data_IF_832204163682
#
_entry.id   IF_832204163682
#
_cell.length_a   1.000
_cell.length_b   1.000
_cell.length_c   1.000
_cell.angle_alpha   90.00
_cell.angle_beta   90.00
_cell.angle_gamma   90.00
#
_symmetry.space_group_name_H-M   'P 1'
#
loop_
_entity.id
_entity.type
_entity.pdbx_description
1 polymer ?
#
# COMPACT_ATOMS: atom_id res chain seq x y z
N UNK A 1 -14.55 0.21 -25.71
CA UNK A 1 -14.98 -0.09 -24.27
C UNK A 1 -16.16 0.30 -24.00
N UNK A 2 -17.55 -0.33 -23.14
CA UNK A 2 -18.49 0.63 -22.75
C UNK A 2 -18.65 0.99 -21.32
N UNK A 3 -19.21 2.31 -20.61
CA UNK A 3 -19.17 2.87 -19.65
C UNK A 3 -19.89 1.80 -18.72
N UNK A 4 -20.16 0.99 -17.77
CA UNK A 4 -20.30 0.21 -16.65
C UNK A 4 -20.84 0.92 -15.41
N UNK A 5 -22.45 0.72 -15.20
CA UNK A 5 -22.98 0.91 -14.22
C UNK A 5 -22.71 0.29 -13.16
N UNK A 6 -22.06 0.43 -12.28
CA UNK A 6 -21.83 -0.25 -10.79
C UNK A 6 -22.46 0.41 -9.35
N UNK A 7 -23.08 -0.80 -8.80
CA UNK A 7 -23.28 -0.47 -7.06
C UNK A 7 -22.31 -0.54 -5.91
N UNK A 8 -22.21 0.13 -5.59
CA UNK A 8 -20.81 0.07 -4.77
C UNK A 8 -20.73 0.66 -3.86
N UNK A 9 -20.38 -0.16 -2.67
CA UNK A 9 -20.19 0.03 -0.90
C UNK A 9 -19.16 0.62 -0.42
N UNK A 10 -18.95 2.05 -0.53
CA UNK A 10 -17.40 2.73 0.27
C UNK A 10 -17.68 2.26 1.49
N UNK A 11 -16.11 1.80 1.83
CA UNK A 11 -15.07 1.67 3.17
C UNK A 11 -16.49 2.32 4.61
N UNK A 12 -16.67 3.44 4.04
CA UNK A 12 -17.33 4.04 5.40
C UNK A 12 -19.36 4.40 4.47
N UNK A 13 -19.29 3.69 3.55
CA UNK A 13 -20.68 3.80 3.32
C UNK A 13 -21.75 2.91 4.30
N UNK A 14 -22.78 3.09 4.57
CA UNK A 14 -24.03 2.06 4.92
C UNK A 14 -24.49 1.38 3.71
N UNK A 15 -24.71 1.88 2.22
CA UNK A 15 -25.53 1.99 1.40
C UNK A 15 -24.67 1.57 0.71
N UNK A 16 -25.01 1.04 -0.57
CA UNK A 16 -24.42 0.67 -2.10
C UNK A 16 -24.88 2.33 -2.67
N UNK A 17 -23.48 2.86 -3.15
CA UNK A 17 -24.59 3.97 -4.22
C UNK A 17 -24.45 3.32 -5.40
N UNK A 18 -24.93 3.83 -6.43
CA UNK A 18 -25.44 3.61 -7.82
C UNK A 18 -23.67 4.49 -8.32
N UNK A 19 -22.86 4.06 -9.48
CA UNK A 19 -21.85 5.12 -9.90
C UNK A 19 -21.92 4.64 -11.45
N UNK A 20 -21.53 5.40 -12.23
CA UNK A 20 -21.32 4.74 -13.87
C UNK A 20 -19.79 5.40 -13.89
N UNK A 21 -18.93 4.46 -14.68
CA UNK A 21 -17.58 4.53 -14.61
C UNK A 21 -16.92 3.80 -16.09
N UNK A 22 -15.83 4.76 -16.33
CA UNK A 22 -15.35 4.09 -17.52
C UNK A 22 -14.35 3.43 -17.17
N UNK A 23 -14.43 1.79 -17.61
CA UNK A 23 -13.90 0.89 -17.05
C UNK A 23 -12.08 1.03 -17.69
N UNK A 24 -11.24 1.13 -17.21
CA UNK A 24 -9.79 0.87 -18.02
C UNK A 24 -8.97 -0.07 -17.58
N UNK A 25 -9.13 -0.72 -16.58
CA UNK A 25 -8.33 -2.28 -16.60
C UNK A 25 -9.22 -2.65 -15.28
N UNK A 26 -8.83 -4.35 -14.81
CA UNK A 26 -8.43 -5.06 -14.12
C UNK A 26 -7.27 -5.34 -13.41
N UNK A 27 -6.80 -5.45 -12.10
CA UNK A 27 -5.51 -5.58 -11.62
C UNK A 27 -5.98 -6.46 -10.04
N UNK A 28 -5.16 -7.34 -10.00
CA UNK A 28 -4.95 -8.27 -8.95
C UNK A 28 -3.82 -7.79 -8.51
N UNK A 29 -3.77 -7.22 -6.94
CA UNK A 29 -3.26 -7.04 -6.47
C UNK A 29 -3.56 -7.15 -4.78
N UNK A 30 -2.51 -8.12 -4.04
CA UNK A 30 -2.62 -8.74 -2.49
C UNK A 30 -3.72 -9.24 -2.43
N UNK A 31 -4.35 -9.95 -3.69
CA UNK A 31 -5.26 -11.01 -3.33
C UNK A 31 -6.35 -10.54 -3.56
N UNK A 32 -6.65 -9.12 -3.47
CA UNK A 32 -7.71 -8.12 -3.78
C UNK A 32 -7.88 -7.75 -5.58
N UNK A 33 -8.99 -7.85 -6.15
CA UNK A 33 -8.91 -7.01 -7.78
C UNK A 33 -9.65 -5.90 -7.78
N UNK A 34 -9.21 -5.16 -8.69
CA UNK A 34 -9.10 -3.93 -8.47
C UNK A 34 -9.55 -3.56 -9.97
N UNK A 35 -10.90 -2.70 -9.96
CA UNK A 35 -11.10 -1.94 -11.17
C UNK A 35 -10.44 -0.57 -11.56
N UNK A 36 -9.76 -0.41 -11.97
CA UNK A 36 -9.07 0.44 -12.28
C UNK A 36 -9.77 1.62 -13.60
N UNK A 37 -10.25 2.41 -12.98
CA UNK A 37 -11.36 3.26 -13.93
C UNK A 37 -11.68 4.90 -13.79
N UNK A 38 -12.09 6.08 -14.20
CA UNK A 38 -12.65 7.18 -14.16
C UNK A 38 -14.30 7.18 -14.47
N UNK A 39 -14.56 8.29 -13.33
CA UNK A 39 -15.98 7.72 -13.08
C UNK A 39 -16.97 9.11 -14.27
N UNK A 40 -17.58 8.97 -14.81
CA UNK A 40 -18.77 9.82 -15.42
C UNK A 40 -17.98 10.33 -16.87
N UNK A 41 -17.33 11.76 -16.39
CA UNK A 41 -16.71 12.43 -18.38
C UNK A 41 -15.39 12.85 -17.29
N UNK A 42 -15.03 12.78 -16.36
CA UNK A 42 -13.94 12.78 -15.54
C UNK A 42 -12.41 11.99 -15.77
N UNK A 43 -11.62 12.45 -15.88
CA UNK A 43 -10.19 11.98 -16.39
C UNK A 43 -9.60 11.10 -14.64
N UNK A 44 -9.83 11.47 -13.64
CA UNK A 44 -9.20 10.80 -12.72
C UNK A 44 -9.77 9.78 -12.71
N UNK A 45 -8.02 9.05 -12.48
CA UNK A 45 -8.42 7.62 -12.33
C UNK A 45 -8.70 7.24 -10.71
N UNK A 46 -9.68 5.97 -10.74
CA UNK A 46 -9.44 5.73 -9.40
C UNK A 46 -9.77 4.02 -9.43
N UNK A 47 -9.63 3.59 -8.02
CA UNK A 47 -9.48 2.17 -7.92
C UNK A 47 -10.91 1.91 -7.13
N UNK A 48 -11.27 1.06 -7.45
CA UNK A 48 -12.87 0.17 -7.19
C UNK A 48 -12.22 -1.32 -6.39
N UNK A 49 -12.58 -1.72 -5.52
CA UNK A 49 -12.67 -3.00 -5.08
C UNK A 49 -13.47 -3.80 -5.51
N UNK A 50 -13.25 -5.24 -6.52
CA UNK A 50 -14.19 -5.73 -7.45
C UNK A 50 -15.37 -6.23 -5.79
N UNK A 51 -15.17 -6.80 -4.60
CA UNK A 51 -15.54 -7.39 -3.41
C UNK A 51 -16.69 -6.27 -3.16
N UNK A 52 -16.66 -5.21 -3.16
CA UNK A 52 -17.22 -3.96 -2.62
C UNK A 52 -18.69 -3.50 -3.65
N UNK A 53 -18.34 -4.11 -5.20
CA UNK A 53 -19.45 -4.37 -6.28
C UNK A 53 -20.37 -5.25 -5.89
N UNK A 54 -21.83 -4.53 -5.37
CA UNK A 54 -23.18 -5.92 -5.12
C UNK A 54 -23.50 -5.72 -6.96
N UNK A 55 -23.43 -4.80 -7.76
CA UNK A 55 -23.78 -5.02 -8.96
C UNK A 55 -23.28 -4.54 -9.86
N UNK A 56 -23.16 -4.87 -11.34
CA UNK A 56 -22.22 -4.25 -12.59
C UNK A 56 -23.19 -4.43 -13.25
N UNK A 57 -24.27 -3.37 -14.44
CA UNK A 57 -24.59 -3.30 -15.45
C UNK A 57 -23.92 -2.40 -16.24
N UNK A 58 -23.47 -3.28 -17.84
CA UNK A 58 -22.97 -3.08 -19.25
C UNK A 58 -23.84 -1.71 -19.67
N UNK A 59 -23.59 -0.18 -19.62
CA UNK A 59 -24.74 0.47 -20.31
C UNK A 59 -23.89 0.47 -22.08
N UNK A 60 -25.46 0.76 -22.81
CA UNK A 60 -25.02 0.75 -24.19
C UNK A 60 -24.15 2.50 -24.37
N UNK A 61 -23.02 3.05 -23.52
CA UNK A 61 -22.38 4.40 -23.41
C UNK A 61 -20.98 4.30 -23.89
N UNK A 62 -20.69 4.49 -24.29
CA UNK A 62 -18.93 4.21 -24.72
C UNK A 62 -18.21 4.68 -23.82
N UNK A 63 -17.28 4.32 -23.56
CA UNK A 63 -16.42 4.45 -22.21
C UNK A 63 -15.29 5.58 -23.21
N UNK A 64 -15.01 6.42 -21.78
CA UNK A 64 -14.01 7.66 -22.32
C UNK A 64 -12.96 7.01 -21.55
N UNK A 65 -11.41 6.70 -22.67
CA UNK A 65 -10.32 6.81 -21.70
C UNK A 65 -9.46 8.21 -21.51
N UNK A 66 -9.10 8.20 -20.60
CA UNK A 66 -8.14 9.97 -20.31
C UNK A 66 -6.98 9.58 -21.17
N UNK A 67 -6.91 10.77 -22.00
CA UNK A 67 -5.78 10.60 -23.29
C UNK A 67 -4.33 10.33 -22.38
N UNK A 68 -3.54 10.19 -23.25
CA UNK A 68 -2.20 9.41 -22.64
C UNK A 68 -2.20 8.58 -21.64
N UNK A 69 -3.42 7.85 -21.04
CA UNK A 69 -3.93 6.49 -20.30
C UNK A 69 -3.11 5.23 -20.50
N UNK A 70 -1.91 4.90 -19.76
CA UNK A 70 -1.89 3.69 -20.01
C UNK A 70 -1.41 2.73 -18.51
N UNK A 71 -1.95 1.44 -18.54
CA UNK A 71 -2.37 0.58 -17.33
C UNK A 71 -1.11 0.21 -16.73
N UNK A 72 -0.05 -0.18 -17.36
CA UNK A 72 1.69 -0.35 -17.39
C UNK A 72 1.35 0.41 -16.69
N UNK A 73 1.85 1.79 -17.48
CA UNK A 73 2.18 2.70 -16.99
C UNK A 73 2.10 3.43 -15.28
N UNK A 74 0.39 3.07 -15.61
CA UNK A 74 -0.41 3.32 -13.90
C UNK A 74 0.27 2.24 -12.84
N UNK A 75 -0.12 0.77 -13.33
CA UNK A 75 0.84 0.16 -12.24
C UNK A 75 2.16 0.53 -11.81
N UNK A 76 3.05 0.79 -12.72
CA UNK A 76 4.48 1.18 -11.75
C UNK A 76 4.70 2.42 -11.78
N UNK A 77 3.91 3.28 -11.57
CA UNK A 77 3.80 4.29 -10.99
C UNK A 77 3.34 4.52 -9.46
N UNK A 78 3.55 3.64 -8.67
CA UNK A 78 3.00 3.30 -7.52
C UNK A 78 1.98 3.97 -7.09
N UNK A 79 0.96 4.43 -7.74
CA UNK A 79 -0.41 4.82 -7.52
C UNK A 79 -1.76 3.89 -6.86
N UNK A 80 -1.18 2.47 -7.11
CA UNK A 80 -1.99 1.61 -6.58
C UNK A 80 -1.39 1.21 -5.27
N UNK A 81 -0.29 1.64 -4.82
CA UNK A 81 0.05 1.67 -3.46
C UNK A 81 -0.84 2.31 -2.50
N UNK A 82 -1.08 1.82 -1.22
CA UNK A 82 -1.73 2.69 -0.37
C UNK A 82 -1.24 3.24 0.53
N UNK A 83 -0.47 4.38 -0.10
CA UNK A 83 0.27 5.58 0.05
C UNK A 83 -0.59 5.86 1.43
N UNK A 84 0.25 5.96 2.55
CA UNK A 84 0.42 6.73 3.41
C UNK A 84 0.83 8.30 3.56
N UNK A 85 2.02 8.35 2.80
CA UNK A 85 1.99 9.54 2.65
C UNK A 85 3.31 9.73 1.46
N UNK A 86 4.13 10.73 0.87
CA UNK A 86 5.06 10.42 0.08
C UNK A 86 6.16 9.59 0.12
N UNK A 87 7.19 9.77 -1.05
CA UNK A 87 8.41 9.17 -1.09
C UNK A 87 9.15 9.36 0.27
N UNK A 88 9.78 8.42 0.97
CA UNK A 88 10.21 8.57 2.10
C UNK A 88 12.07 8.25 1.83
N UNK A 89 12.98 8.73 2.61
CA UNK A 89 14.74 8.10 2.74
C UNK A 89 14.52 7.74 4.23
N UNK A 90 14.02 5.98 4.50
CA UNK A 90 13.71 5.06 4.96
C UNK A 90 15.70 5.13 5.75
N UNK A 91 15.64 5.19 6.97
CA UNK A 91 17.07 4.49 7.59
C UNK A 91 16.56 3.66 8.86
N UNK A 92 16.65 2.63 8.88
CA UNK A 92 16.81 1.86 10.03
C UNK A 92 17.90 0.85 10.48
N UNK A 93 17.81 0.20 11.84
CA UNK A 93 18.88 -0.78 11.88
C UNK A 93 18.22 -2.29 12.35
N UNK A 94 18.54 -3.42 11.59
CA UNK A 94 18.44 -4.23 11.33
C UNK A 94 19.25 -5.41 11.68
N UNK A 95 18.75 -6.27 12.01
CA UNK A 95 19.50 -7.57 11.89
C UNK A 95 20.20 -8.09 10.48
N UNK A 96 21.23 -8.70 10.60
CA UNK A 96 21.91 -9.56 9.59
C UNK A 96 20.87 -10.41 9.05
N UNK A 97 19.98 -11.04 9.72
CA UNK A 97 19.32 -12.43 9.36
C UNK A 97 18.21 -11.42 8.08
N UNK A 98 17.83 -10.61 8.60
CA UNK A 98 17.18 -9.30 8.08
C UNK A 98 17.70 -8.82 6.74
N UNK A 99 19.07 -8.54 6.80
CA UNK A 99 19.99 -7.96 5.63
C UNK A 99 20.20 -8.98 4.45
N UNK A 100 20.33 -10.34 5.01
CA UNK A 100 20.21 -11.20 3.62
C UNK A 100 18.84 -11.43 3.08
N UNK A 101 17.68 -11.35 3.56
CA UNK A 101 16.79 -11.14 3.09
C UNK A 101 16.50 -10.15 1.98
N UNK A 102 16.98 -8.88 2.68
CA UNK A 102 17.13 -7.78 1.32
C UNK A 102 18.47 -7.57 0.28
N UNK A 103 19.12 -8.06 0.72
CA UNK A 103 20.46 -8.61 -0.32
C UNK A 103 19.68 -9.64 -1.54
N UNK A 104 18.97 -10.72 -1.71
CA UNK A 104 18.27 -11.29 -2.04
C UNK A 104 17.02 -10.62 -2.88
N UNK A 105 16.12 -9.65 -2.17
CA UNK A 105 15.23 -9.29 -2.65
C UNK A 105 15.44 -7.64 -2.04
N UNK A 106 15.99 -6.56 -2.76
CA UNK A 106 15.74 -4.89 -2.74
C UNK A 106 14.63 -4.82 -2.73
N UNK A 107 14.27 -3.76 -1.43
CA UNK A 107 13.17 -3.08 -1.72
C UNK A 107 13.33 -1.65 -2.56
N UNK A 108 14.09 -1.35 -3.13
CA UNK A 108 14.20 -0.63 -4.08
C UNK A 108 16.14 -0.11 -4.50
N UNK A 109 16.11 0.14 -5.66
CA UNK A 109 17.58 0.33 -6.30
C UNK A 109 18.53 1.18 -5.96
N UNK A 110 17.54 2.14 -4.75
CA UNK A 110 18.64 2.85 -4.28
C UNK A 110 19.49 2.26 -2.55
N UNK A 111 18.75 1.10 -2.31
CA UNK A 111 19.03 0.23 -1.60
C UNK A 111 20.56 0.11 -1.12
N UNK A 112 21.10 0.72 0.54
CA UNK A 112 22.39 0.52 0.31
C UNK A 112 22.51 -0.10 2.25
N UNK A 113 23.18 -1.21 2.43
CA UNK A 113 23.23 -1.79 3.52
C UNK A 113 24.67 -1.48 3.86
N UNK A 114 25.31 -0.72 4.81
CA UNK A 114 26.26 -0.76 5.63
C UNK A 114 26.43 -1.74 7.10
N UNK A 115 27.34 -2.15 7.21
CA UNK A 115 28.11 -2.73 8.33
C UNK A 115 27.54 -1.73 9.65
N UNK A 116 27.34 -1.93 10.69
CA UNK A 116 27.43 -1.24 12.32
C UNK A 116 28.24 -1.91 13.39
N UNK A 117 27.87 -3.37 13.22
CA UNK A 117 28.55 -4.35 14.19
C UNK A 117 28.22 -5.49 13.66
N UNK A 118 28.61 -6.45 14.73
CA UNK A 118 28.49 -8.31 14.25
C UNK A 118 26.77 -8.46 14.37
N UNK A 119 25.84 -7.70 14.68
CA UNK A 119 24.81 -8.44 14.82
C UNK A 119 23.69 -7.82 13.91
N UNK A 120 24.50 -5.90 13.56
CA UNK A 120 23.48 -5.06 13.35
C UNK A 120 23.91 -4.90 12.34
N UNK A 121 23.07 -4.03 11.22
CA UNK A 121 23.45 -3.33 10.14
C UNK A 121 22.38 -2.12 9.57
N UNK A 122 22.98 -1.17 8.80
CA UNK A 122 21.96 -0.16 8.46
C UNK A 122 21.57 -0.37 7.34
N UNK A 123 20.42 -0.33 7.34
CA UNK A 123 19.46 0.27 5.98
C UNK A 123 19.02 1.44 5.45
N UNK A 124 20.10 2.16 4.47
CA UNK A 124 19.07 2.83 3.87
C UNK A 124 18.49 2.90 2.77
N UNK A 125 17.81 3.23 2.21
CA UNK A 125 16.66 3.30 1.19
C UNK A 125 15.65 4.38 0.70
N UNK A 126 15.47 4.25 -0.53
CA UNK A 126 14.11 5.74 -0.94
C UNK A 126 13.08 4.40 -1.49
N UNK A 127 11.92 5.30 -0.79
CA UNK A 127 10.80 4.02 -1.01
C UNK A 127 9.54 4.97 -0.50
N UNK A 128 8.63 4.40 -1.47
CA UNK A 128 7.26 5.17 -1.13
C UNK A 128 6.75 4.72 0.30
N UNK A 129 6.10 5.81 0.84
CA UNK A 129 5.77 5.41 2.25
C UNK A 129 4.25 4.85 2.03
N UNK A 130 3.86 2.95 2.26
CA UNK A 130 2.75 2.73 2.25
C UNK A 130 2.44 2.20 3.07
N UNK A 131 1.30 1.14 3.59
CA UNK A 131 0.67 0.47 4.80
C UNK A 131 1.40 -0.94 4.14
N UNK A 132 1.64 -1.31 3.45
CA UNK A 132 2.51 -2.73 2.69
C UNK A 132 3.67 -2.60 2.98
N UNK A 133 4.59 -1.57 2.85
CA UNK A 133 5.94 -1.18 3.55
C UNK A 133 5.92 -1.46 5.42
N UNK A 134 4.90 -0.79 5.68
CA UNK A 134 4.68 -0.47 6.73
C UNK A 134 4.74 -2.26 7.79
N UNK A 135 3.50 -2.54 7.02
CA UNK A 135 3.34 -4.01 7.45
C UNK A 135 4.41 -5.19 7.79
N UNK A 136 5.03 -5.18 6.16
CA UNK A 136 6.13 -5.76 5.73
C UNK A 136 7.43 -5.42 7.09
N UNK A 137 7.92 -4.14 7.24
CA UNK A 137 8.55 -4.16 8.53
C UNK A 137 7.98 -4.10 9.42
N UNK A 138 6.66 -4.17 10.12
CA UNK A 138 6.50 -4.80 11.05
C UNK A 138 6.40 -6.54 11.67
N UNK A 139 6.48 -6.77 10.56
CA UNK A 139 6.11 -8.37 10.58
C UNK A 139 7.70 -8.97 11.01
N UNK A 140 8.68 -8.17 10.83
CA UNK A 140 10.11 -8.70 11.36
C UNK A 140 9.96 -8.28 12.76
N UNK A 141 9.34 -7.71 13.40
CA UNK A 141 9.34 -7.57 14.91
C UNK A 141 10.21 -6.67 15.47
N UNK A 142 10.87 -7.88 16.65
CA UNK A 142 11.81 -6.55 16.58
C UNK A 142 13.40 -6.41 16.24
N UNK A 143 13.58 -7.34 15.10
CA UNK A 143 14.63 -7.52 14.27
C UNK A 143 15.04 -5.76 13.44
N UNK A 144 13.90 -4.72 13.19
CA UNK A 144 13.88 -3.80 12.89
C UNK A 144 13.92 -2.41 13.71
N UNK A 145 14.89 -1.25 13.34
CA UNK A 145 14.74 -0.59 14.20
C UNK A 145 14.48 0.66 13.45
N UNK A 146 13.23 1.25 13.35
CA UNK A 146 13.61 2.59 12.27
C UNK A 146 14.20 3.62 12.92
N UNK A 147 15.11 4.23 12.10
CA UNK A 147 16.17 5.65 12.84
C UNK A 147 15.10 6.64 12.35
N UNK A 148 14.43 6.90 11.19
CA UNK A 148 14.38 8.09 10.01
C UNK A 148 13.17 7.20 9.23
N UNK A 149 12.05 8.34 8.63
CA UNK A 149 12.07 9.42 9.43
C UNK A 149 11.33 9.28 10.73
N UNK A 150 11.60 10.45 11.53
CA UNK A 150 10.64 10.97 12.95
C UNK A 150 9.24 10.44 12.69
N UNK A 151 8.63 10.74 12.10
CA UNK A 151 7.33 10.54 12.13
C UNK A 151 7.18 8.58 11.76
N UNK A 152 8.06 8.11 10.70
CA UNK A 152 8.07 6.98 10.90
C UNK A 152 8.33 6.31 12.26
N UNK A 153 8.94 6.39 12.63
CA UNK A 153 10.12 6.44 14.08
C UNK A 153 9.03 6.43 15.01
N UNK A 154 8.34 7.13 15.64
CA UNK A 154 7.24 7.72 16.32
C UNK A 154 5.71 6.71 16.30
N UNK A 155 5.15 6.43 14.73
CA UNK A 155 4.46 5.71 14.65
C UNK A 155 4.85 3.83 14.94
N UNK A 156 5.69 3.61 14.97
CA UNK A 156 6.54 2.23 15.10
C UNK A 156 6.64 2.26 16.77
N UNK A 157 7.06 3.43 17.33
CA UNK A 157 7.30 3.51 19.03
C UNK A 157 5.99 3.44 19.57
N UNK A 158 4.75 4.31 18.78
CA UNK A 158 3.33 4.54 19.36
C UNK A 158 3.11 2.40 19.39
N UNK A 159 2.99 1.67 18.21
CA UNK A 159 2.68 0.59 17.90
C UNK A 159 3.14 -0.13 18.96
N UNK A 160 4.53 -0.46 19.19
CA UNK A 160 5.36 -1.06 20.25
C UNK A 160 4.97 -0.87 21.84
N UNK A 161 4.46 0.12 22.08
CA UNK A 161 4.21 0.62 23.25
C UNK A 161 2.65 0.34 23.56
N UNK A 162 1.61 0.24 22.58
CA UNK A 162 0.46 -0.51 22.63
C UNK A 162 0.43 -2.36 22.51
N UNK A 163 1.56 -2.65 21.61
CA UNK A 163 2.02 -4.17 22.35
C UNK A 163 2.40 -4.15 23.59
N UNK A 164 3.09 -3.61 23.71
CA UNK A 164 3.70 -4.07 25.47
C UNK A 164 2.64 -3.76 26.19
N UNK A 165 1.58 -3.09 25.99
CA UNK A 165 0.38 -2.93 27.07
C UNK A 165 -0.42 -3.87 26.97
N UNK A 166 -0.89 -4.58 25.78
CA UNK A 166 -1.61 -6.00 25.18
C UNK A 166 -1.47 -7.03 25.74
N UNK A 167 0.39 -7.20 25.89
CA UNK A 167 1.13 -8.35 26.64
C UNK A 167 1.53 -8.54 28.04
N UNK A 168 1.06 -7.00 28.52
CA UNK A 168 1.12 -7.30 30.36
C UNK A 168 0.12 -7.70 30.21
N UNK A 169 0.47 -8.96 31.31
CA UNK A 169 -0.21 -10.02 32.09
C UNK A 169 -0.67 -9.33 33.36
N UNK A 170 -1.96 -8.96 33.10
CA UNK A 170 -2.59 -8.29 35.11
C UNK A 170 -2.52 -9.46 35.53
N UNK A 171 -1.10 -9.18 36.27
CA UNK A 171 -1.08 -10.43 36.77
C UNK A 171 -1.94 -10.84 37.97
N UNK A 172 -2.91 -12.38 37.91
CA UNK A 172 -3.64 -12.62 38.77
C UNK A 172 -3.01 -14.03 39.15
N UNK A 173 -2.30 -13.62 40.39
CA UNK A 173 -2.02 -14.74 41.11
C UNK A 173 -3.63 -15.15 41.59
#
# INVERSE_FOLDING_TARGET
MRKVKVSYCGRNDTEAKEQEVNPLGIVLKDGLIYLVCSYWDYSDIRLMTLHRMSAAQRLDIPSKVPEGFNLDAYIASGEMDFAVGDEIHLKARISENMAVHLQERPLHSTQIISEVDDEQVLLEVTVQDTNELRWWLLGFGDQVEILAPKSLRKHFGDIANNMAKSYQVSGSA
#
